data_IF_611105911701
#
_entry.id   IF_611105911701
#
_cell.length_a   1.000
_cell.length_b   1.000
_cell.length_c   1.000
_cell.angle_alpha   90.00
_cell.angle_beta   90.00
_cell.angle_gamma   90.00
#
_symmetry.space_group_name_H-M   'P 1'
#
loop_
_entity.id
_entity.type
_entity.pdbx_description
1 polymer ?
#
# COMPACT_ATOMS: atom_id res chain seq x y z
N UNK A 1 -2.54 -58.82 30.36
CA UNK A 1 -1.80 -58.48 31.03
C UNK A 1 -1.56 -57.16 30.90
N UNK A 2 -2.27 -55.83 30.87
CA UNK A 2 -2.26 -55.08 32.43
C UNK A 2 -0.90 -54.27 32.65
N UNK A 3 -0.95 -53.68 32.60
CA UNK A 3 -0.68 -52.10 33.54
C UNK A 3 -0.47 -50.67 32.75
N UNK A 4 -1.65 -50.21 33.17
CA UNK A 4 -1.93 -49.28 34.31
C UNK A 4 -0.93 -48.52 34.44
N UNK A 5 -1.44 -46.91 33.83
CA UNK A 5 -1.23 -45.33 34.16
C UNK A 5 -1.03 -45.10 35.85
N UNK A 6 0.13 -44.06 36.26
CA UNK A 6 -1.01 -42.91 36.07
C UNK A 6 0.21 -41.52 36.20
N UNK A 7 -1.28 -40.43 35.30
CA UNK A 7 -0.76 -39.20 35.99
C UNK A 7 0.28 -38.46 37.35
N UNK A 8 0.87 -37.63 36.86
CA UNK A 8 0.95 -36.34 37.48
C UNK A 8 0.78 -34.50 37.48
N UNK A 9 0.04 -33.95 37.72
CA UNK A 9 -0.54 -32.64 37.65
C UNK A 9 0.61 -31.48 38.53
N UNK A 10 1.07 -31.17 38.31
CA UNK A 10 1.57 -29.69 38.91
C UNK A 10 0.87 -28.55 38.14
N UNK A 11 0.40 -27.44 38.32
CA UNK A 11 -0.29 -26.87 39.72
C UNK A 11 0.50 -25.16 39.76
N UNK A 12 -0.13 -24.51 39.24
CA UNK A 12 0.18 -22.80 39.36
C UNK A 12 0.98 -22.18 39.87
N UNK A 13 1.43 -21.22 39.43
CA UNK A 13 1.44 -19.82 40.06
C UNK A 13 1.37 -18.77 39.71
N UNK A 14 0.47 -17.77 39.83
CA UNK A 14 0.02 -16.57 39.91
C UNK A 14 0.89 -15.82 40.90
N UNK A 15 1.24 -14.95 40.16
CA UNK A 15 1.30 -13.16 40.80
C UNK A 15 0.61 -12.06 40.06
N UNK A 16 0.11 -11.31 40.82
CA UNK A 16 -0.58 -9.96 40.80
C UNK A 16 0.09 -9.38 41.10
N UNK A 17 0.86 -8.53 40.82
CA UNK A 17 1.25 -7.23 41.19
C UNK A 17 0.60 -5.61 40.58
N UNK A 18 0.00 -5.32 41.57
CA UNK A 18 -0.97 -4.04 41.39
C UNK A 18 -0.22 -3.34 42.41
N UNK A 19 0.28 -1.67 42.18
CA UNK A 19 0.60 -0.69 42.67
C UNK A 19 0.62 0.68 41.82
N UNK A 20 -0.25 1.58 41.29
CA UNK A 20 -0.90 2.22 42.45
C UNK A 20 0.26 3.48 43.15
N UNK A 21 0.33 4.83 42.61
CA UNK A 21 -0.32 5.83 42.98
C UNK A 21 0.37 7.19 42.44
N UNK A 22 -0.56 8.47 41.71
CA UNK A 22 -0.35 9.29 42.34
C UNK A 22 0.74 10.23 42.32
N UNK A 23 0.84 11.73 41.58
CA UNK A 23 -0.20 12.39 42.16
C UNK A 23 0.53 13.87 41.19
N UNK A 24 -0.69 14.66 40.32
CA UNK A 24 -0.83 16.19 40.56
C UNK A 24 0.46 17.18 40.49
N UNK A 25 0.00 18.46 39.91
CA UNK A 25 0.57 19.50 39.42
C UNK A 25 0.12 20.34 38.58
N UNK A 26 -0.77 20.64 38.38
CA UNK A 26 -1.47 22.05 38.24
C UNK A 26 -0.83 23.31 38.30
N UNK A 27 -0.33 24.05 36.99
CA UNK A 27 -1.24 25.41 37.33
C UNK A 27 -0.70 26.23 35.88
N UNK A 28 -1.85 26.71 35.35
CA UNK A 28 -2.03 28.28 34.87
C UNK A 28 -1.87 29.46 35.95
N UNK A 29 -2.05 30.62 35.73
CA UNK A 29 -2.47 31.15 34.62
C UNK A 29 -1.87 32.85 33.96
N UNK A 30 -2.80 32.65 32.87
CA UNK A 30 -2.39 34.65 32.79
C UNK A 30 -1.81 35.77 32.72
N UNK A 31 -1.72 36.45 32.12
CA UNK A 31 -2.46 37.97 32.02
C UNK A 31 -1.59 38.89 30.60
N UNK A 32 -2.25 39.87 30.02
CA UNK A 32 -3.18 40.65 29.85
C UNK A 32 -1.71 41.92 29.30
N UNK A 33 -2.05 42.78 27.55
CA UNK A 33 -1.91 43.69 28.03
C UNK A 33 -1.83 44.01 27.02
N UNK A 34 -3.37 44.30 25.81
CA UNK A 34 -3.67 46.04 25.80
C UNK A 34 -2.55 47.10 24.68
N UNK A 35 -3.32 46.88 23.29
CA UNK A 35 -4.07 48.46 23.18
C UNK A 35 -2.95 49.40 22.95
N UNK A 36 -3.28 50.10 22.16
CA UNK A 36 -3.46 51.42 21.13
C UNK A 36 -3.35 51.57 19.57
N UNK A 37 -4.31 51.41 19.01
CA UNK A 37 -5.05 53.09 18.26
C UNK A 37 -4.09 53.81 17.84
N UNK A 38 -4.43 54.34 16.66
CA UNK A 38 -4.89 55.80 16.31
C UNK A 38 -5.17 55.54 14.61
N UNK A 39 -5.69 55.49 13.76
CA UNK A 39 -6.91 56.83 13.00
C UNK A 39 -6.48 58.20 12.59
N UNK A 40 -6.68 58.16 11.24
CA UNK A 40 -6.94 59.84 10.32
C UNK A 40 -5.90 59.53 9.09
N UNK A 41 -6.30 59.92 7.74
CA UNK A 41 -7.59 60.59 7.49
C UNK A 41 -7.44 60.19 6.12
N UNK A 42 -8.31 60.06 5.20
CA UNK A 42 -8.62 60.43 3.93
C UNK A 42 -8.87 61.37 3.51
N UNK A 43 -8.34 61.83 2.11
CA UNK A 43 -9.46 62.49 1.18
C UNK A 43 -9.25 61.56 -0.24
N UNK A 44 -11.09 61.40 -0.77
CA UNK A 44 -11.15 60.98 -1.89
C UNK A 44 -10.33 61.88 -3.83
N UNK A 45 -10.72 61.51 -4.42
CA UNK A 45 -10.73 61.72 -5.63
C UNK A 45 -11.15 61.02 -6.78
N UNK A 46 -12.07 61.08 -7.04
CA UNK A 46 -12.99 60.44 -8.39
C UNK A 46 -11.67 60.68 -9.17
N UNK A 47 -12.03 58.97 -10.53
CA UNK A 47 -12.93 59.17 -11.65
C UNK A 47 -12.04 57.81 -12.72
N UNK A 48 -13.11 57.16 -12.98
CA UNK A 48 -13.24 56.65 -14.55
C UNK A 48 -12.65 55.32 -14.45
N UNK A 49 -13.52 54.29 -14.57
CA UNK A 49 -14.23 53.05 -15.25
C UNK A 49 -12.91 52.43 -16.54
N UNK A 50 -12.68 51.63 -16.29
CA UNK A 50 -12.25 50.66 -17.30
C UNK A 50 -12.05 49.36 -17.11
N UNK A 51 -13.24 48.75 -17.02
CA UNK A 51 -13.47 47.44 -16.77
C UNK A 51 -12.40 46.23 -17.53
N UNK A 52 -11.80 45.95 -16.93
CA UNK A 52 -10.64 44.25 -17.36
C UNK A 52 -11.00 43.62 -16.66
N UNK A 53 -11.65 42.27 -17.31
CA UNK A 53 -11.79 41.24 -16.01
C UNK A 53 -10.06 40.37 -15.61
N UNK A 54 -9.77 40.33 -14.88
CA UNK A 54 -8.55 39.29 -14.53
C UNK A 54 -8.73 38.32 -14.68
N UNK A 55 -8.21 37.59 -16.02
CA UNK A 55 -8.14 36.27 -16.85
C UNK A 55 -7.15 36.09 -15.84
N UNK A 56 -7.84 34.76 -15.33
CA UNK A 56 -7.51 33.68 -14.02
C UNK A 56 -6.77 32.96 -15.19
N UNK A 57 -5.17 32.61 -15.13
CA UNK A 57 -5.05 31.85 -16.27
C UNK A 57 -5.39 30.12 -15.78
N UNK A 58 -5.86 30.20 -16.70
CA UNK A 58 -6.21 28.04 -16.47
C UNK A 58 -5.09 27.76 -16.35
N UNK A 59 -4.79 27.04 -15.38
CA UNK A 59 -3.66 26.02 -15.11
C UNK A 59 -3.80 24.63 -16.29
N UNK A 60 -2.80 25.02 -17.00
CA UNK A 60 -2.92 23.72 -17.98
C UNK A 60 -2.96 22.40 -17.18
N UNK A 61 -4.36 21.77 -17.52
CA UNK A 61 -4.75 20.31 -17.08
C UNK A 61 -3.47 19.45 -17.74
N UNK A 62 -2.90 18.88 -16.77
CA UNK A 62 -1.68 17.80 -17.29
C UNK A 62 -2.55 17.19 -17.61
N UNK A 63 -2.51 16.40 -18.47
CA UNK A 63 -2.99 15.18 -19.01
C UNK A 63 -3.12 13.41 -18.40
N UNK A 64 -4.39 13.15 -18.02
CA UNK A 64 -4.63 12.40 -17.08
C UNK A 64 -3.15 11.13 -17.06
N UNK A 65 -2.77 11.04 -15.67
CA UNK A 65 -2.23 9.74 -15.52
C UNK A 65 -2.37 8.56 -15.86
N UNK A 66 -2.03 7.48 -16.43
CA UNK A 66 -1.95 6.01 -16.38
C UNK A 66 -2.70 5.59 -14.90
N UNK A 67 -2.23 6.00 -13.64
CA UNK A 67 -2.31 6.12 -12.16
C UNK A 67 -3.66 5.99 -11.67
N UNK A 68 -3.96 7.23 -12.54
CA UNK A 68 -5.18 7.53 -11.90
C UNK A 68 -6.89 7.04 -12.62
N UNK A 69 -6.67 5.98 -13.76
CA UNK A 69 -7.65 5.12 -13.69
C UNK A 69 -8.05 4.49 -12.79
N UNK A 70 -9.69 3.97 -12.77
CA UNK A 70 -9.66 3.20 -12.26
C UNK A 70 -9.22 1.82 -11.65
N UNK A 71 -9.06 1.12 -10.70
CA UNK A 71 -8.49 0.14 -9.93
C UNK A 71 -8.09 -1.06 -11.41
N UNK A 72 -9.71 -1.91 -11.22
CA UNK A 72 -9.91 -2.78 -12.39
C UNK A 72 -8.92 -2.19 -13.36
N UNK A 73 -9.16 -1.30 -14.18
CA UNK A 73 -9.24 -0.77 -15.75
C UNK A 73 -7.38 -1.06 -15.60
N UNK A 74 -6.64 -0.76 -14.26
CA UNK A 74 -5.32 0.14 -14.63
C UNK A 74 -5.02 -1.70 -14.46
N UNK A 75 -5.21 -2.18 -13.66
CA UNK A 75 -4.86 -4.00 -13.17
C UNK A 75 -4.83 -4.67 -14.76
N UNK A 76 -5.71 -5.12 -15.45
CA UNK A 76 -6.59 -5.83 -16.25
C UNK A 76 -6.00 -4.97 -17.92
N UNK A 77 -6.11 -3.88 -17.86
CA UNK A 77 -5.38 -3.52 -18.82
C UNK A 77 -3.96 -3.16 -19.80
N UNK A 78 -3.36 -2.84 -17.75
CA UNK A 78 -1.79 -2.10 -18.20
C UNK A 78 -1.26 -3.23 -17.39
N UNK A 79 -1.71 -3.70 -16.03
CA UNK A 79 -0.11 -4.59 -15.54
C UNK A 79 -0.57 -5.51 -15.99
N UNK A 80 -1.36 -6.16 -16.14
CA UNK A 80 -1.45 -7.51 -16.33
C UNK A 80 -0.72 -8.07 -17.84
N UNK A 81 -1.27 -6.98 -18.79
CA UNK A 81 -0.30 -7.58 -20.11
C UNK A 81 1.02 -6.88 -20.11
N UNK A 82 1.36 -5.97 -19.21
CA UNK A 82 2.80 -5.22 -18.89
C UNK A 82 4.16 -6.53 -18.66
N UNK A 83 3.48 -7.11 -17.25
CA UNK A 83 4.00 -8.10 -16.73
C UNK A 83 4.25 -9.49 -17.52
N UNK A 84 3.22 -9.91 -17.92
CA UNK A 84 3.28 -10.95 -19.15
C UNK A 84 4.57 -10.56 -20.35
N UNK A 85 3.90 -9.74 -21.45
CA UNK A 85 5.35 -9.47 -22.15
C UNK A 85 6.73 -9.34 -20.98
N UNK A 86 6.78 -8.82 -20.06
CA UNK A 86 8.64 -8.61 -19.04
C UNK A 86 8.62 -9.85 -18.83
N UNK A 87 7.89 -10.67 -18.87
CA UNK A 87 7.86 -11.90 -18.18
C UNK A 87 8.57 -12.86 -19.39
N UNK A 88 8.05 -13.06 -19.98
CA UNK A 88 7.89 -13.64 -21.62
C UNK A 88 9.92 -13.12 -22.09
N UNK A 89 9.53 -11.90 -21.85
CA UNK A 89 10.81 -11.01 -22.58
C UNK A 89 12.71 -12.06 -21.69
N UNK A 90 12.07 -12.14 -20.48
CA UNK A 90 13.20 -12.86 -19.76
C UNK A 90 13.22 -14.01 -20.25
N UNK A 91 12.42 -15.32 -21.26
CA UNK A 91 12.57 -15.94 -21.64
C UNK A 91 11.58 -17.44 -20.97
N UNK A 92 10.89 -16.48 -20.08
CA UNK A 92 9.79 -17.15 -18.92
C UNK A 92 8.51 -17.60 -19.46
N UNK A 93 7.77 -18.48 -19.84
CA UNK A 93 6.21 -18.93 -20.24
C UNK A 93 5.87 -18.30 -19.42
N UNK A 94 4.12 -17.12 -19.43
CA UNK A 94 3.32 -17.29 -18.74
C UNK A 94 1.98 -17.96 -19.05
N UNK A 95 1.80 -19.20 -18.26
CA UNK A 95 0.96 -19.93 -18.69
C UNK A 95 -0.84 -19.00 -18.28
N UNK A 96 -0.72 -18.80 -17.30
CA UNK A 96 -1.99 -17.90 -16.49
C UNK A 96 -1.61 -16.83 -16.16
N UNK A 97 -2.41 -15.92 -16.35
CA UNK A 97 -2.47 -14.45 -15.28
C UNK A 97 -3.54 -13.68 -15.27
N UNK A 98 -3.92 -13.45 -14.11
CA UNK A 98 -5.57 -12.94 -14.21
C UNK A 98 -5.80 -12.04 -12.83
N UNK A 99 -6.79 -10.87 -12.66
CA UNK A 99 -7.17 -10.23 -11.65
C UNK A 99 -8.17 -11.43 -10.93
N UNK A 100 -7.46 -11.44 -9.80
CA UNK A 100 -9.10 -12.26 -8.30
C UNK A 100 -9.31 -11.24 -7.40
N UNK A 101 -10.75 -11.70 -7.30
CA UNK A 101 -11.12 -11.06 -5.73
C UNK A 101 -11.15 -12.09 -4.95
N UNK A 102 -10.44 -12.60 -3.51
CA UNK A 102 -10.92 -13.62 -2.87
C UNK A 102 -9.84 -13.02 -1.78
N UNK A 103 -10.02 -14.60 -0.93
CA UNK A 103 -9.15 -14.94 0.39
C UNK A 103 -7.44 -15.01 0.09
N UNK A 104 -6.55 -14.01 0.96
CA UNK A 104 -5.27 -14.30 0.44
C UNK A 104 -4.53 -15.17 0.90
N UNK A 105 -4.05 -16.39 -0.20
CA UNK A 105 -3.37 -17.74 0.62
C UNK A 105 -2.46 -17.50 1.43
N UNK A 106 -2.85 -18.49 2.39
CA UNK A 106 -2.09 -18.79 4.16
C UNK A 106 -2.41 -17.71 4.99
N UNK A 107 -2.19 -16.50 4.92
CA UNK A 107 -2.42 -15.36 5.64
C UNK A 107 -3.50 -14.70 5.91
N UNK A 108 -4.58 -15.10 5.04
CA UNK A 108 -6.01 -14.89 4.80
C UNK A 108 -6.63 -13.81 4.62
N UNK A 109 -7.54 -13.19 4.87
CA UNK A 109 -8.08 -11.63 5.12
C UNK A 109 -8.49 -11.84 3.00
N UNK A 110 -9.98 -10.71 2.60
CA UNK A 110 -9.76 -10.39 1.22
C UNK A 110 -9.11 -9.73 1.29
N UNK A 111 -8.48 -9.58 -0.43
CA UNK A 111 -7.82 -8.86 -1.46
C UNK A 111 -8.35 -9.16 -2.83
N UNK A 112 -7.39 -7.95 -3.19
CA UNK A 112 -7.28 -8.22 -4.78
C UNK A 112 -5.94 -8.59 -4.99
N UNK A 113 -6.17 -9.76 -6.15
CA UNK A 113 -4.39 -10.41 -6.20
C UNK A 113 -4.53 -10.47 -7.65
N UNK A 114 -3.53 -9.91 -8.45
CA UNK A 114 -2.76 -10.74 -9.69
C UNK A 114 -2.16 -12.42 -9.20
N UNK A 115 -2.88 -12.80 -9.76
CA UNK A 115 -2.43 -14.18 -10.01
C UNK A 115 -1.69 -14.78 -11.15
N UNK A 116 -0.40 -15.05 -11.10
CA UNK A 116 0.37 -15.60 -12.15
C UNK A 116 0.69 -16.76 -11.71
N UNK A 117 0.63 -17.66 -13.11
CA UNK A 117 1.54 -19.10 -13.22
C UNK A 117 1.93 -19.26 -14.51
N UNK A 118 3.35 -19.50 -14.29
CA UNK A 118 3.86 -19.27 -14.97
C UNK A 118 4.91 -21.00 -15.65
N UNK A 119 5.99 -20.92 -16.22
CA UNK A 119 6.30 -22.64 -16.69
C UNK A 119 7.20 -23.15 -14.97
N UNK A 120 7.52 -24.44 -14.91
CA UNK A 120 8.09 -25.24 -13.93
C UNK A 120 7.18 -25.07 -12.94
N UNK A 121 5.60 -24.97 -12.60
CA UNK A 121 4.48 -24.52 -12.06
C UNK A 121 5.17 -24.06 -10.69
N UNK A 122 5.65 -22.70 -11.28
CA UNK A 122 6.14 -21.63 -10.53
C UNK A 122 4.70 -20.86 -10.25
N UNK A 123 4.47 -20.16 -9.09
CA UNK A 123 2.78 -19.22 -9.01
C UNK A 123 3.51 -17.60 -8.18
N UNK A 124 2.82 -16.77 -8.48
CA UNK A 124 2.79 -15.93 -7.85
C UNK A 124 1.67 -14.98 -7.16
N UNK A 125 1.62 -14.02 -6.54
CA UNK A 125 0.40 -13.68 -6.19
C UNK A 125 0.82 -12.32 -5.67
N UNK A 126 0.37 -11.39 -6.67
CA UNK A 126 0.58 -9.64 -6.10
C UNK A 126 -0.84 -9.47 -5.55
N UNK A 127 -0.76 -9.38 -3.71
CA UNK A 127 -1.96 -8.78 -3.54
C UNK A 127 -2.17 -7.70 -2.88
N UNK A 128 -3.20 -6.80 -3.35
CA UNK A 128 -3.77 -5.57 -2.72
C UNK A 128 -4.76 -5.45 -1.93
N UNK A 129 -4.23 -4.81 -0.66
CA UNK A 129 -5.68 -4.75 0.60
C UNK A 129 -6.81 -3.65 0.09
N UNK A 130 -6.57 -3.27 -0.67
CA UNK A 130 -7.39 -2.38 -1.34
C UNK A 130 -7.69 -2.01 -2.99
N UNK A 131 -8.53 -1.83 -3.84
CA UNK A 131 -8.66 -1.68 -5.15
C UNK A 131 -7.95 -0.28 -5.33
N UNK A 132 -7.04 0.02 -4.95
CA UNK A 132 -6.08 0.97 -5.07
C UNK A 132 -4.67 0.23 -5.45
N UNK A 133 -4.15 1.12 -6.19
CA UNK A 133 -2.60 0.92 -6.53
C UNK A 133 -1.98 1.41 -5.31
N UNK A 134 -2.00 2.00 -4.81
CA UNK A 134 -1.31 3.02 -3.41
C UNK A 134 -1.46 1.93 -2.15
N UNK A 135 -2.34 0.85 -2.14
CA UNK A 135 -2.93 0.18 -1.18
C UNK A 135 -1.41 -0.45 -0.77
N UNK A 136 -1.70 -1.03 0.54
CA UNK A 136 -0.73 -1.91 0.86
C UNK A 136 -0.69 -3.24 0.38
N UNK A 137 0.51 -3.75 -0.28
CA UNK A 137 0.84 -4.71 -1.13
C UNK A 137 1.72 -5.88 -0.11
N UNK A 138 1.51 -6.86 -1.08
CA UNK A 138 1.87 -8.34 -0.59
C UNK A 138 2.27 -8.88 -1.67
N UNK A 139 2.98 -9.49 -1.79
CA UNK A 139 3.48 -11.10 -2.88
C UNK A 139 3.76 -12.03 -2.11
N UNK A 140 3.33 -13.17 -3.01
CA UNK A 140 3.19 -14.28 -2.18
C UNK A 140 3.89 -15.18 -3.18
N UNK A 141 4.74 -16.06 -3.07
CA UNK A 141 5.65 -17.29 -4.16
C UNK A 141 5.47 -18.53 -3.59
N UNK A 142 5.22 -19.69 -4.73
CA UNK A 142 4.95 -20.80 -4.48
C UNK A 142 5.65 -21.34 -5.78
N UNK A 143 6.42 -22.75 -5.22
CA UNK A 143 6.68 -23.70 -6.26
C UNK A 143 6.21 -24.81 -6.15
N UNK A 144 6.23 -25.79 -7.42
CA UNK A 144 6.00 -27.16 -7.91
C UNK A 144 4.27 -27.11 -7.18
N UNK A 145 3.58 -26.39 -7.34
CA UNK A 145 2.08 -26.73 -7.55
C UNK A 145 2.32 -26.14 -5.48
N UNK A 146 2.75 -26.15 -4.71
CA UNK A 146 2.65 -26.05 -3.52
C UNK A 146 2.12 -24.80 -2.77
N UNK A 147 1.45 -24.71 -1.68
CA UNK A 147 0.81 -23.32 -1.04
C UNK A 147 2.35 -22.47 -0.94
N UNK A 148 1.46 -21.35 -1.21
CA UNK A 148 3.02 -19.70 -0.96
C UNK A 148 3.86 -20.32 0.08
N UNK A 149 5.26 -19.89 -0.25
CA UNK A 149 5.94 -21.04 0.54
C UNK A 149 7.00 -19.12 1.84
N UNK A 150 6.54 -18.11 0.71
CA UNK A 150 7.29 -16.92 0.49
C UNK A 150 5.92 -15.75 1.10
N UNK A 151 6.16 -15.13 2.13
CA UNK A 151 5.11 -14.27 2.21
C UNK A 151 6.19 -12.88 2.44
N UNK A 152 5.77 -11.57 2.05
CA UNK A 152 6.50 -10.49 1.43
C UNK A 152 5.48 -9.22 1.75
N UNK A 153 5.80 -8.55 2.25
CA UNK A 153 5.62 -6.97 1.88
C UNK A 153 6.15 -6.50 0.72
N UNK A 154 5.61 -5.54 -0.21
CA UNK A 154 5.86 -5.33 -1.30
C UNK A 154 5.29 -4.17 -1.55
N UNK A 155 6.59 -3.13 -1.84
CA UNK A 155 6.62 -1.46 -2.39
C UNK A 155 6.20 -1.05 -1.20
N UNK A 156 6.34 -1.18 0.32
CA UNK A 156 6.06 -0.49 1.62
C UNK A 156 6.16 0.78 1.96
N UNK A 157 7.89 1.23 1.37
CA UNK A 157 8.45 2.59 1.32
C UNK A 157 7.92 3.34 0.15
N UNK A 158 7.22 3.36 -1.00
CA UNK A 158 7.13 4.11 -2.09
C UNK A 158 6.35 4.77 -2.17
N UNK A 159 6.79 6.43 -2.01
CA UNK A 159 5.49 6.75 -2.23
C UNK A 159 4.56 7.07 -3.08
N UNK A 160 5.09 7.12 -4.53
CA UNK A 160 4.57 7.19 -5.59
C UNK A 160 4.53 5.24 -6.39
N UNK A 161 3.40 5.22 -6.65
CA UNK A 161 2.96 3.66 -7.12
C UNK A 161 3.12 4.13 -8.67
N UNK A 162 3.92 3.57 -9.80
CA UNK A 162 3.30 3.60 -11.08
C UNK A 162 3.63 2.20 -11.75
N UNK A 163 3.14 1.88 -12.77
CA UNK A 163 3.08 0.98 -13.48
C UNK A 163 4.50 0.38 -13.83
N UNK A 164 5.72 1.08 -14.25
CA UNK A 164 7.18 0.69 -14.48
C UNK A 164 7.49 0.00 -13.06
N UNK A 165 7.41 0.85 -12.24
CA UNK A 165 7.74 0.63 -11.25
C UNK A 165 6.87 -0.90 -10.44
N UNK A 166 5.53 -0.71 -10.47
CA UNK A 166 4.79 -2.53 -9.77
C UNK A 166 5.76 -3.05 -11.20
N UNK A 167 5.38 -3.16 -12.45
CA UNK A 167 6.72 -4.25 -13.16
C UNK A 167 8.10 -4.77 -12.88
N UNK A 168 8.63 -3.74 -12.73
CA UNK A 168 10.09 -3.63 -12.46
C UNK A 168 10.28 -4.59 -11.10
N UNK A 169 9.67 -4.18 -10.05
CA UNK A 169 9.74 -4.61 -8.72
C UNK A 169 9.21 -6.02 -8.43
N UNK A 170 8.13 -6.37 -9.29
CA UNK A 170 7.74 -8.07 -9.63
C UNK A 170 9.17 -9.09 -10.13
N UNK A 171 9.06 -8.08 -11.56
CA UNK A 171 10.47 -8.83 -12.06
C UNK A 171 11.76 -8.92 -11.12
N UNK A 172 12.41 -7.81 -10.86
CA UNK A 172 13.24 -7.30 -9.70
C UNK A 172 13.20 -8.90 -8.64
N UNK A 173 11.38 -9.11 -8.22
CA UNK A 173 11.76 -10.29 -6.97
C UNK A 173 11.65 -11.47 -7.61
N UNK A 174 11.11 -11.76 -8.63
CA UNK A 174 10.97 -13.20 -9.38
C UNK A 174 12.72 -13.74 -10.10
N UNK A 175 13.56 -12.55 -10.55
CA UNK A 175 14.86 -12.86 -10.82
C UNK A 175 15.64 -12.83 -9.23
N UNK A 176 15.38 -12.64 -8.30
CA UNK A 176 15.98 -12.72 -6.80
C UNK A 176 15.95 -14.36 -6.60
N UNK A 177 14.63 -14.53 -6.96
CA UNK A 177 14.56 -16.36 -7.14
C UNK A 177 14.83 -17.27 -8.47
N UNK A 178 15.76 -16.71 -9.15
CA UNK A 178 16.12 -17.41 -10.20
C UNK A 178 14.95 -17.80 -11.08
N UNK A 179 13.60 -17.13 -11.51
CA UNK A 179 12.60 -18.01 -11.90
C UNK A 179 12.69 -17.33 -13.47
N UNK A 180 13.05 -16.16 -13.55
CA UNK A 180 12.95 -15.16 -14.73
C UNK A 180 14.71 -14.50 -15.06
N UNK A 181 15.10 -14.73 -16.15
CA UNK A 181 16.49 -14.46 -16.77
C UNK A 181 17.22 -15.57 -17.15
N UNK A 182 17.92 -15.21 -18.10
CA UNK A 182 19.54 -16.59 -18.45
C UNK A 182 20.28 -16.23 -17.50
N UNK A 183 20.09 -17.53 -16.21
CA UNK A 183 21.03 -17.80 -15.41
C UNK A 183 22.83 -18.51 -16.34
#
# INVERSE_FOLDING_TARGET
>A
MENQNPSKENNSRKQVNKSQLDSSGKSEPASIGKQDSNTLDIPEKSSQVKSESPVIPKKAVKPPKLEDKPFKEFISNYLIPGLKTSIEDKGTVVNEIKLIEGIRPVVGGNCWMVFCEMSEQRKFWLCFNKDLITSDKTILLAESNSAPSIVESFLIDEKKTTLPLLISRVLQRLNGQKWVGVN
#
